data_IF_261861668882
#
_entry.id   IF_261861668882
#
_cell.length_a   1.000
_cell.length_b   1.000
_cell.length_c   1.000
_cell.angle_alpha   90.00
_cell.angle_beta   90.00
_cell.angle_gamma   90.00
#
_symmetry.space_group_name_H-M   'P 1'
#
loop_
_entity.id
_entity.type
_entity.pdbx_description
1 polymer ?
#
# COMPACT_ATOMS: atom_id res chain seq x y z
N UNK A 1 -23.54 -13.49 43.62
CA UNK A 1 -23.24 -14.88 44.34
C UNK A 1 -22.16 -15.50 45.04
N UNK A 2 -21.14 -14.37 45.03
CA UNK A 2 -19.88 -14.75 45.90
C UNK A 2 -20.04 -14.73 47.07
N UNK A 3 -21.03 -14.21 48.27
CA UNK A 3 -21.23 -14.80 49.67
C UNK A 3 -22.20 -15.61 50.23
N UNK A 4 -22.80 -16.56 48.83
CA UNK A 4 -23.23 -17.35 49.43
C UNK A 4 -22.92 -18.51 50.14
N UNK A 5 -21.51 -18.95 49.54
CA UNK A 5 -20.77 -20.45 50.12
C UNK A 5 -20.35 -19.71 51.37
N UNK A 6 -19.91 -18.33 51.84
CA UNK A 6 -20.04 -18.06 52.64
C UNK A 6 -20.65 -18.18 54.00
N UNK A 7 -22.26 -17.89 53.52
CA UNK A 7 -23.44 -17.72 54.72
C UNK A 7 -23.02 -19.32 55.21
N UNK A 8 -23.35 -20.41 53.98
CA UNK A 8 -23.65 -21.89 54.92
C UNK A 8 -22.53 -22.19 55.37
N UNK A 9 -21.42 -22.14 55.63
CA UNK A 9 -20.38 -22.50 56.77
C UNK A 9 -19.42 -23.59 55.65
N UNK A 10 -18.32 -23.61 55.73
CA UNK A 10 -17.11 -24.53 55.44
C UNK A 10 -17.80 -26.44 55.81
N UNK A 11 -18.06 -26.05 57.26
CA UNK A 11 -18.74 -27.53 58.35
C UNK A 11 -19.58 -28.11 57.69
N UNK A 12 -20.70 -27.74 57.05
CA UNK A 12 -21.55 -28.28 56.42
C UNK A 12 -21.69 -28.82 54.75
N UNK A 13 -21.95 -30.59 54.55
CA UNK A 13 -21.81 -30.73 53.58
C UNK A 13 -22.57 -30.02 52.41
N UNK A 14 -23.59 -29.02 52.41
CA UNK A 14 -23.52 -28.70 51.55
C UNK A 14 -22.63 -27.42 50.74
N UNK A 15 -22.36 -26.72 52.19
CA UNK A 15 -21.12 -26.10 52.01
C UNK A 15 -19.72 -26.10 51.51
N UNK A 16 -19.47 -27.43 51.95
CA UNK A 16 -18.35 -28.32 51.37
C UNK A 16 -18.55 -28.79 49.42
N UNK A 17 -19.97 -28.78 49.56
CA UNK A 17 -19.85 -29.09 47.69
C UNK A 17 -19.82 -27.92 46.73
N UNK A 18 -20.35 -26.62 47.66
CA UNK A 18 -20.75 -25.74 46.90
C UNK A 18 -18.90 -24.75 46.75
N UNK A 19 -18.27 -25.28 47.79
CA UNK A 19 -17.12 -24.41 47.48
C UNK A 19 -16.23 -25.32 46.35
N UNK A 20 -15.88 -27.19 46.15
CA UNK A 20 -15.64 -27.46 45.08
C UNK A 20 -16.73 -27.04 43.82
N UNK A 21 -17.54 -26.50 43.81
CA UNK A 21 -18.55 -26.26 42.61
C UNK A 21 -17.63 -24.86 41.97
N UNK A 22 -17.81 -24.16 43.06
CA UNK A 22 -16.86 -22.71 43.06
C UNK A 22 -16.14 -22.20 43.66
N UNK A 23 -14.64 -22.60 43.16
CA UNK A 23 -13.09 -22.37 43.68
C UNK A 23 -13.39 -20.82 43.88
N UNK A 24 -12.77 -20.04 44.74
CA UNK A 24 -12.53 -19.15 44.92
C UNK A 24 -11.31 -18.53 43.85
N UNK A 25 -11.74 -17.83 42.83
CA UNK A 25 -10.86 -17.70 41.41
C UNK A 25 -9.58 -18.55 41.58
N UNK A 26 -9.91 -19.57 40.76
CA UNK A 26 -8.16 -20.45 40.53
C UNK A 26 -7.44 -19.13 39.41
N UNK A 27 -6.54 -18.88 40.06
CA UNK A 27 -5.64 -17.86 39.47
C UNK A 27 -5.44 -18.84 38.22
N UNK A 28 -5.68 -19.01 37.47
CA UNK A 28 -5.32 -19.65 36.24
C UNK A 28 -3.90 -19.22 35.98
N UNK A 29 -2.97 -20.36 36.55
CA UNK A 29 -1.42 -20.27 36.98
C UNK A 29 -1.06 -20.42 35.31
N UNK A 30 -1.20 -19.62 34.28
CA UNK A 30 -0.12 -19.46 33.06
C UNK A 30 1.50 -19.92 33.27
N UNK A 31 1.83 -20.81 32.71
CA UNK A 31 3.07 -20.81 32.83
C UNK A 31 3.77 -19.45 32.07
N UNK A 32 4.70 -19.21 33.30
CA UNK A 32 5.61 -17.76 33.19
C UNK A 32 6.31 -17.72 31.98
N UNK A 33 5.93 -17.15 30.84
CA UNK A 33 6.53 -17.02 29.53
C UNK A 33 8.15 -16.57 30.17
N UNK A 34 9.23 -17.06 30.04
CA UNK A 34 10.34 -16.50 30.39
C UNK A 34 10.76 -15.54 28.69
N UNK A 35 10.43 -14.48 28.83
CA UNK A 35 10.51 -13.21 27.67
C UNK A 35 12.21 -12.90 27.84
N UNK A 36 13.21 -12.99 27.04
CA UNK A 36 14.61 -12.84 26.87
C UNK A 36 14.51 -11.42 26.89
N UNK A 37 15.09 -10.76 28.17
CA UNK A 37 15.69 -9.33 27.81
C UNK A 37 16.28 -9.22 27.13
N UNK A 38 15.52 -7.78 26.09
CA UNK A 38 15.68 -7.13 24.63
C UNK A 38 17.18 -6.60 24.70
N UNK A 39 18.28 -6.76 26.13
CA UNK A 39 19.64 -6.06 25.91
C UNK A 39 20.65 -7.23 25.33
N UNK A 40 19.96 -8.30 25.66
CA UNK A 40 21.36 -9.40 25.37
C UNK A 40 21.60 -9.79 23.91
N UNK A 41 20.40 -9.08 22.98
CA UNK A 41 20.49 -10.00 21.38
C UNK A 41 21.24 -8.83 20.71
N UNK A 42 21.48 -7.67 20.93
CA UNK A 42 22.34 -6.66 20.69
C UNK A 42 23.84 -6.70 20.56
N UNK A 43 24.34 -7.54 21.67
CA UNK A 43 25.64 -7.95 22.01
C UNK A 43 26.12 -9.16 21.39
N UNK A 44 25.08 -10.20 20.96
CA UNK A 44 24.99 -11.42 20.60
C UNK A 44 25.33 -11.38 18.76
N UNK A 45 25.04 -10.41 18.34
CA UNK A 45 24.91 -9.67 16.83
C UNK A 45 26.12 -8.92 16.62
N UNK A 46 26.95 -8.45 16.98
CA UNK A 46 28.13 -7.44 17.15
C UNK A 46 29.36 -8.88 17.14
N UNK A 47 29.19 -9.78 18.17
CA UNK A 47 30.46 -10.56 18.45
C UNK A 47 30.70 -11.55 17.11
N UNK A 48 28.91 -12.16 16.11
CA UNK A 48 29.47 -12.51 15.09
C UNK A 48 29.93 -12.38 13.90
N UNK A 49 30.24 -10.53 13.97
CA UNK A 49 30.39 -9.66 12.89
C UNK A 49 31.83 -9.96 12.94
N UNK A 50 32.66 -9.63 14.24
CA UNK A 50 34.52 -9.75 14.43
C UNK A 50 34.87 -10.81 14.59
N UNK A 51 34.54 -12.08 14.69
CA UNK A 51 34.92 -13.03 14.89
C UNK A 51 35.02 -14.45 14.06
N UNK A 52 36.22 -14.27 12.96
CA UNK A 52 36.27 -15.43 12.21
C UNK A 52 36.43 -16.46 12.65
N UNK A 53 35.29 -17.52 13.33
CA UNK A 53 35.32 -18.78 13.61
C UNK A 53 35.33 -19.86 12.55
N UNK A 54 36.59 -19.94 12.30
CA UNK A 54 37.13 -21.28 11.83
C UNK A 54 36.06 -22.32 11.88
N UNK A 55 34.99 -22.95 11.05
CA UNK A 55 33.92 -24.06 11.07
C UNK A 55 34.94 -25.21 11.40
N UNK A 56 35.13 -25.90 12.63
CA UNK A 56 35.17 -26.97 12.91
C UNK A 56 34.44 -28.09 12.52
N UNK A 57 34.68 -28.47 11.25
CA UNK A 57 33.50 -29.73 10.93
C UNK A 57 32.95 -30.17 12.33
N UNK A 58 31.59 -30.13 12.22
CA UNK A 58 31.13 -31.21 13.28
C UNK A 58 31.31 -32.41 12.91
N UNK A 59 31.40 -33.12 14.14
CA UNK A 59 31.98 -34.50 13.92
C UNK A 59 30.64 -35.54 13.82
N UNK A 60 30.59 -36.13 12.52
CA UNK A 60 29.77 -37.25 11.76
C UNK A 60 28.08 -36.70 12.12
N UNK A 61 27.37 -36.11 11.54
CA UNK A 61 25.63 -36.42 11.37
C UNK A 61 25.35 -37.94 11.46
N UNK A 62 24.65 -37.80 12.68
CA UNK A 62 24.34 -38.74 12.66
C UNK A 62 22.39 -39.05 12.24
N UNK A 63 22.59 -39.96 11.21
CA UNK A 63 21.38 -40.29 10.07
C UNK A 63 20.41 -40.53 11.02
N UNK A 64 19.48 -39.90 11.82
CA UNK A 64 18.17 -40.16 12.56
C UNK A 64 16.78 -40.33 11.15
N UNK A 65 16.86 -41.22 10.84
CA UNK A 65 15.58 -41.29 9.56
C UNK A 65 14.37 -40.86 10.79
N UNK A 66 13.95 -39.53 9.86
CA UNK A 66 13.06 -38.88 10.03
C UNK A 66 11.72 -39.35 9.28
N UNK A 67 10.17 -39.58 10.26
CA UNK A 67 9.04 -39.79 9.16
C UNK A 67 9.09 -38.26 8.14
N UNK A 68 8.60 -39.21 6.96
CA UNK A 68 8.59 -38.26 5.92
C UNK A 68 7.24 -37.70 6.08
N UNK A 69 7.69 -36.27 6.64
CA UNK A 69 6.87 -35.25 6.99
C UNK A 69 5.86 -34.63 5.46
N UNK A 70 4.65 -34.73 5.36
CA UNK A 70 4.38 -34.37 4.33
C UNK A 70 4.28 -32.98 3.59
N UNK A 71 5.16 -32.49 2.62
CA UNK A 71 5.39 -31.08 2.41
C UNK A 71 4.31 -30.08 2.66
N UNK A 72 4.37 -28.60 2.99
CA UNK A 72 3.35 -28.09 3.24
C UNK A 72 3.10 -27.56 2.08
N UNK A 73 1.53 -27.52 1.91
CA UNK A 73 0.94 -27.52 0.74
C UNK A 73 1.19 -26.08 -0.06
N UNK A 74 1.60 -25.79 -0.76
CA UNK A 74 2.00 -23.80 -1.45
C UNK A 74 0.75 -23.36 -1.04
N UNK A 75 0.68 -21.80 -0.42
CA UNK A 75 -0.42 -21.29 -0.02
C UNK A 75 -0.78 -20.90 -1.50
N UNK A 76 -2.01 -20.59 -1.61
CA UNK A 76 -2.58 -20.16 -2.94
C UNK A 76 -2.81 -18.70 -2.53
N UNK A 77 -2.32 -17.69 -3.86
CA UNK A 77 -2.37 -16.49 -3.31
C UNK A 77 -3.54 -15.67 -4.07
N UNK A 78 -4.52 -15.20 -3.43
CA UNK A 78 -5.46 -14.02 -4.08
C UNK A 78 -5.31 -12.93 -4.17
N UNK A 79 -5.84 -12.63 -5.32
CA UNK A 79 -5.72 -11.12 -5.43
C UNK A 79 -5.79 -10.36 -4.54
N UNK A 80 -6.43 -10.79 -3.38
CA UNK A 80 -6.94 -10.10 -2.48
C UNK A 80 -5.80 -9.91 -1.46
N UNK A 81 -4.75 -10.44 -1.85
CA UNK A 81 -3.07 -10.79 -1.40
C UNK A 81 -2.13 -9.04 -1.40
N UNK A 82 -2.47 -8.57 -2.76
CA UNK A 82 -1.75 -8.40 -3.58
C UNK A 82 -2.21 -6.88 -3.49
N UNK A 83 -3.57 -6.75 -2.54
CA UNK A 83 -4.42 -5.11 -2.08
C UNK A 83 -3.01 -4.41 -1.70
N UNK A 84 -2.56 -3.20 -1.50
CA UNK A 84 -1.47 -2.64 -0.79
C UNK A 84 -2.32 -2.31 0.56
N UNK A 85 -1.48 -3.21 1.68
CA UNK A 85 -2.48 -2.50 3.29
C UNK A 85 -2.02 -1.54 3.79
N UNK A 86 -2.48 -0.54 4.38
CA UNK A 86 -2.22 0.81 5.14
C UNK A 86 -1.29 0.25 6.26
N UNK A 87 0.21 0.97 5.85
CA UNK A 87 1.22 0.87 6.76
C UNK A 87 0.51 1.26 8.57
N UNK A 88 1.07 1.08 9.27
CA UNK A 88 0.80 1.36 10.94
C UNK A 88 1.39 2.67 10.90
N UNK A 89 0.63 3.76 11.70
CA UNK A 89 1.59 4.95 11.62
C UNK A 89 2.74 4.86 12.41
N UNK A 90 3.37 4.05 12.95
CA UNK A 90 4.45 3.98 13.92
C UNK A 90 5.19 3.94 12.53
N UNK A 91 5.19 3.17 11.54
CA UNK A 91 6.17 2.49 10.93
C UNK A 91 6.55 3.60 9.79
N UNK A 92 4.82 4.38 9.48
CA UNK A 92 5.65 5.70 8.31
C UNK A 92 6.06 6.53 8.84
N UNK A 93 5.81 6.86 10.58
CA UNK A 93 6.65 7.77 11.17
C UNK A 93 8.05 7.15 11.36
N UNK A 94 8.74 6.15 11.37
CA UNK A 94 9.48 5.34 11.79
C UNK A 94 10.20 5.41 10.46
N UNK A 95 9.97 5.36 8.98
CA UNK A 95 10.22 5.40 7.71
C UNK A 95 10.59 6.82 7.39
N UNK A 96 9.92 8.20 7.49
CA UNK A 96 9.85 9.13 7.22
C UNK A 96 11.12 9.76 8.68
N UNK A 97 11.14 8.93 9.54
CA UNK A 97 12.33 9.33 10.28
C UNK A 97 13.75 9.39 9.60
N UNK A 98 13.82 7.69 9.49
CA UNK A 98 14.89 6.77 8.55
C UNK A 98 15.14 7.90 7.09
N UNK A 99 13.91 8.20 6.92
CA UNK A 99 14.26 8.90 5.28
C UNK A 99 14.85 10.13 5.08
N UNK A 100 14.56 11.21 6.31
CA UNK A 100 15.56 12.30 6.51
C UNK A 100 16.77 12.35 6.01
N UNK A 101 17.06 10.96 5.94
CA UNK A 101 19.01 11.25 5.55
C UNK A 101 18.88 12.03 3.96
N UNK A 102 19.22 13.40 4.03
CA UNK A 102 19.63 14.65 3.16
C UNK A 102 19.96 13.48 2.12
N UNK A 103 18.93 13.89 1.22
CA UNK A 103 19.18 12.78 -0.35
C UNK A 103 20.06 13.64 -0.73
N UNK A 104 21.84 12.94 -0.89
CA UNK A 104 23.05 13.76 -1.24
C UNK A 104 22.73 13.90 -2.72
N UNK A 105 22.56 14.82 -3.41
CA UNK A 105 22.11 15.34 -4.67
C UNK A 105 23.60 14.53 -5.27
N UNK A 106 22.40 13.77 -5.98
CA UNK A 106 23.53 13.07 -6.78
C UNK A 106 24.48 13.48 -7.83
N UNK A 107 25.56 13.41 -7.69
CA UNK A 107 26.51 14.66 -8.45
C UNK A 107 25.76 14.02 -10.22
N UNK A 108 25.50 14.92 -10.70
CA UNK A 108 24.83 14.99 -12.10
C UNK A 108 25.76 14.36 -12.86
N UNK A 109 25.09 13.41 -13.64
CA UNK A 109 25.64 12.19 -14.14
C UNK A 109 25.72 12.69 -15.77
N UNK A 110 27.15 12.86 -16.15
CA UNK A 110 27.48 13.77 -17.66
C UNK A 110 26.53 12.57 -18.88
N UNK A 111 25.48 13.12 -19.08
CA UNK A 111 24.77 12.64 -20.05
C UNK A 111 24.91 12.34 -21.33
N UNK A 112 26.47 13.19 -21.84
CA UNK A 112 27.46 12.74 -23.02
C UNK A 112 28.57 11.35 -22.29
N UNK A 113 28.81 11.37 -21.80
CA UNK A 113 29.42 9.95 -21.62
C UNK A 113 28.50 9.03 -21.12
N UNK A 114 27.53 9.28 -20.50
CA UNK A 114 26.77 7.94 -21.01
C UNK A 114 26.10 7.63 -22.45
N UNK A 115 25.79 8.59 -22.79
CA UNK A 115 25.44 8.17 -24.58
C UNK A 115 26.13 7.61 -25.21
N UNK A 116 27.68 8.19 -24.48
CA UNK A 116 28.77 7.37 -25.30
C UNK A 116 29.36 6.02 -24.78
N UNK A 117 29.26 5.66 -23.80
CA UNK A 117 29.14 4.68 -22.75
C UNK A 117 27.79 3.55 -23.56
N UNK A 118 26.66 4.40 -23.54
CA UNK A 118 26.00 3.07 -24.47
C UNK A 118 26.39 2.66 -26.17
N UNK A 119 26.52 3.34 -26.87
CA UNK A 119 26.68 3.57 -27.89
C UNK A 119 27.77 2.86 -28.42
N UNK A 120 28.59 2.85 -26.97
CA UNK A 120 29.93 1.33 -27.34
C UNK A 120 29.47 0.35 -27.04
N UNK A 121 28.83 0.24 -26.05
CA UNK A 121 28.04 -1.22 -25.24
C UNK A 121 27.12 -1.81 -26.53
N UNK A 122 26.71 -0.83 -27.29
CA UNK A 122 25.58 -1.40 -28.39
C UNK A 122 26.50 -1.53 -29.53
N UNK A 123 27.49 -0.78 -29.96
CA UNK A 123 28.32 -1.33 -31.31
C UNK A 123 28.83 -2.92 -31.03
N UNK A 124 28.93 -3.52 -30.05
CA UNK A 124 29.64 -4.45 -29.77
C UNK A 124 29.09 -5.59 -29.31
N UNK A 125 27.75 -5.17 -29.16
CA UNK A 125 26.76 -6.48 -28.98
C UNK A 125 25.97 -6.90 -30.04
N UNK A 126 26.12 -6.41 -31.38
CA UNK A 126 25.38 -7.33 -32.64
C UNK A 126 26.50 -6.93 -34.10
N UNK A 127 26.90 -7.96 -34.38
CA UNK A 127 27.43 -8.45 -35.69
C UNK A 127 28.77 -8.68 -36.02
N UNK A 128 28.84 -10.06 -35.48
CA UNK A 128 29.71 -10.97 -35.97
C UNK A 128 28.85 -11.82 -37.34
N UNK A 129 28.93 -11.39 -38.21
CA UNK A 129 28.28 -12.01 -39.57
C UNK A 129 26.86 -11.04 -40.01
N UNK A 130 26.78 -10.48 -40.65
CA UNK A 130 26.42 -10.12 -42.07
C UNK A 130 26.86 -8.53 -42.65
N UNK A 131 27.25 -8.89 -43.86
CA UNK A 131 27.12 -8.14 -44.51
C UNK A 131 25.53 -6.69 -44.98
N UNK A 132 25.59 -6.17 -43.80
CA UNK A 132 24.31 -5.22 -44.01
C UNK A 132 24.50 -3.71 -45.27
N UNK A 133 24.25 -4.10 -46.11
CA UNK A 133 23.65 -2.55 -46.87
C UNK A 133 23.07 -2.25 -46.49
N UNK A 134 22.91 -0.72 -46.35
CA UNK A 134 22.56 -0.07 -45.72
C UNK A 134 20.99 0.56 -46.34
N UNK A 135 20.23 -0.05 -45.32
CA UNK A 135 18.92 -0.33 -45.55
C UNK A 135 18.24 1.18 -46.45
N UNK A 136 18.16 0.77 -47.51
CA UNK A 136 18.23 1.81 -48.43
C UNK A 136 16.80 2.57 -47.53
N UNK A 137 15.74 2.54 -47.01
CA UNK A 137 14.95 3.20 -45.88
C UNK A 137 15.16 3.96 -44.87
N UNK A 138 16.79 3.98 -44.24
CA UNK A 138 17.67 4.67 -43.80
C UNK A 138 17.98 5.72 -44.44
N UNK A 139 18.79 5.56 -46.13
CA UNK A 139 19.05 6.28 -46.28
C UNK A 139 18.10 7.66 -47.51
N UNK A 140 17.27 6.89 -46.84
CA UNK A 140 15.60 8.18 -47.71
C UNK A 140 15.09 8.96 -46.24
N UNK A 141 15.03 8.22 -45.59
CA UNK A 141 14.81 8.90 -43.85
C UNK A 141 15.76 9.97 -43.78
N UNK A 142 17.70 10.16 -44.04
CA UNK A 142 18.14 11.02 -43.56
C UNK A 142 17.56 11.79 -44.91
N UNK A 143 17.46 11.56 -46.29
CA UNK A 143 17.59 12.91 -46.86
C UNK A 143 16.20 13.42 -46.98
N UNK A 144 15.06 12.91 -46.06
CA UNK A 144 13.85 13.46 -45.89
C UNK A 144 13.70 14.75 -44.57
N UNK A 145 14.82 14.52 -43.69
CA UNK A 145 15.13 14.94 -42.86
C UNK A 145 16.12 16.02 -42.81
N UNK A 146 17.06 16.24 -43.90
CA UNK A 146 18.02 17.16 -43.99
C UNK A 146 16.95 18.05 -45.21
N UNK A 147 16.34 17.63 -46.39
CA UNK A 147 15.06 18.29 -46.88
C UNK A 147 14.10 18.87 -45.99
N UNK A 148 13.50 18.65 -44.89
CA UNK A 148 12.97 19.20 -43.72
C UNK A 148 13.47 20.19 -42.92
N UNK A 149 14.50 20.36 -42.69
CA UNK A 149 15.84 21.10 -41.60
C UNK A 149 16.03 22.53 -42.95
N UNK A 150 15.92 22.18 -44.62
CA UNK A 150 16.07 23.31 -45.34
C UNK A 150 15.02 24.77 -45.53
N UNK A 151 13.39 23.51 -45.23
CA UNK A 151 12.50 24.40 -45.53
C UNK A 151 12.56 25.83 -44.72
N UNK A 152 12.11 26.76 -45.12
CA UNK A 152 11.66 27.69 -44.66
C UNK A 152 11.01 27.58 -43.59
N UNK A 153 11.42 28.15 -42.28
CA UNK A 153 10.27 27.80 -40.96
C UNK A 153 9.70 29.41 -40.97
N UNK A 154 8.50 29.53 -42.03
CA UNK A 154 7.29 30.38 -42.05
C UNK A 154 6.39 30.49 -40.44
N UNK A 155 7.08 31.77 -39.52
CA UNK A 155 6.30 31.63 -38.16
C UNK A 155 5.04 32.29 -38.19
N UNK A 156 4.00 31.02 -38.82
CA UNK A 156 2.98 31.28 -38.93
C UNK A 156 2.12 31.46 -37.10
N UNK A 157 2.08 32.79 -36.68
CA UNK A 157 1.03 33.08 -35.38
C UNK A 157 0.02 32.49 -35.59
N UNK A 158 -0.42 32.11 -34.19
CA UNK A 158 -1.27 31.58 -33.58
C UNK A 158 -2.31 30.38 -34.00
N UNK A 159 -2.45 29.47 -33.23
CA UNK A 159 -2.86 28.30 -32.52
C UNK A 159 -3.99 27.43 -34.04
N UNK A 160 -3.08 26.60 -34.09
CA UNK A 160 -3.01 25.66 -35.27
C UNK A 160 -2.00 24.53 -35.48
N UNK A 161 -1.93 23.37 -34.39
CA UNK A 161 -1.03 22.75 -34.93
C UNK A 161 -1.39 21.50 -36.21
N UNK A 162 -0.07 22.26 -37.22
CA UNK A 162 -0.25 21.60 -38.39
C UNK A 162 0.64 20.57 -38.18
N UNK A 163 -0.28 19.39 -38.28
CA UNK A 163 0.62 18.20 -38.65
C UNK A 163 1.33 18.24 -39.75
N UNK A 164 2.36 18.35 -40.33
CA UNK A 164 3.00 18.14 -41.65
C UNK A 164 1.91 16.80 -42.43
N UNK A 165 1.93 17.90 -43.16
CA UNK A 165 1.05 16.63 -44.32
C UNK A 165 1.53 15.46 -44.63
N UNK A 166 3.25 15.12 -44.23
CA UNK A 166 4.17 14.07 -44.62
C UNK A 166 3.10 13.17 -43.77
N UNK A 167 2.71 13.46 -42.69
CA UNK A 167 3.02 12.76 -41.59
C UNK A 167 1.24 12.05 -41.49
N UNK A 168 -0.20 12.61 -42.35
CA UNK A 168 -1.01 12.19 -42.83
C UNK A 168 -0.95 11.20 -44.01
N UNK A 169 0.07 11.22 -44.97
CA UNK A 169 -0.30 10.28 -46.10
C UNK A 169 0.59 8.85 -45.42
N UNK A 170 1.86 9.09 -44.29
CA UNK A 170 2.51 8.22 -43.87
C UNK A 170 1.38 6.80 -42.92
N UNK A 171 0.64 7.69 -42.33
CA UNK A 171 -0.54 7.40 -41.86
C UNK A 171 -1.61 6.52 -42.61
N UNK A 172 -1.80 6.97 -43.97
CA UNK A 172 -3.00 6.45 -45.13
C UNK A 172 -2.26 5.37 -45.59
N UNK A 173 -1.17 5.42 -45.61
CA UNK A 173 -0.53 4.46 -46.59
C UNK A 173 -0.20 3.10 -45.75
N UNK A 174 0.10 2.99 -44.27
CA UNK A 174 0.01 2.00 -43.46
C UNK A 174 -1.23 1.31 -42.76
N UNK A 175 -2.31 2.01 -42.91
CA UNK A 175 -3.30 1.69 -41.97
C UNK A 175 -4.40 1.51 -42.93
N UNK A 176 -4.54 1.28 -44.39
CA UNK A 176 -5.54 1.75 -45.50
C UNK A 176 -6.65 2.58 -45.20
N UNK A 177 -6.58 3.44 -44.09
CA UNK A 177 -7.75 4.74 -43.86
C UNK A 177 -7.21 6.08 -43.66
N UNK A 178 -7.94 6.87 -44.43
CA UNK A 178 -8.14 8.18 -45.24
C UNK A 178 -8.25 9.10 -43.72
N UNK A 179 -7.45 9.35 -42.44
CA UNK A 179 -8.11 9.93 -41.80
C UNK A 179 -8.85 11.15 -42.14
N UNK A 180 -9.98 11.24 -41.77
CA UNK A 180 -10.89 12.66 -42.02
C UNK A 180 -10.63 13.64 -40.54
N UNK A 181 -9.93 14.81 -41.45
CA UNK A 181 -9.58 15.31 -40.55
C UNK A 181 -10.25 16.12 -39.64
N UNK A 182 -11.30 16.23 -39.97
CA UNK A 182 -12.98 16.71 -38.26
C UNK A 182 -13.23 15.23 -37.81
N UNK A 183 -12.56 13.90 -38.01
CA UNK A 183 -12.41 13.07 -36.89
C UNK A 183 -11.64 12.80 -35.75
N UNK A 184 -10.34 13.99 -36.30
CA UNK A 184 -9.37 14.83 -35.00
C UNK A 184 -9.90 15.84 -34.56
N UNK A 185 -10.86 16.27 -34.52
CA UNK A 185 -11.66 17.16 -33.90
C UNK A 185 -11.23 16.56 -32.21
N UNK A 186 -10.17 16.99 -31.41
CA UNK A 186 -9.30 16.65 -30.30
C UNK A 186 -10.94 16.25 -29.18
N UNK A 187 -11.16 15.07 -28.93
CA UNK A 187 -11.73 15.57 -27.62
C UNK A 187 -10.51 16.00 -26.73
N UNK A 188 -11.01 16.98 -26.27
CA UNK A 188 -10.59 17.79 -25.35
C UNK A 188 -11.19 16.88 -24.11
N UNK A 189 -10.03 16.71 -23.35
CA UNK A 189 -10.54 15.52 -21.99
C UNK A 189 -11.65 16.77 -21.83
N UNK A 190 -12.84 15.73 -21.66
CA UNK A 190 -14.05 16.24 -20.68
C UNK A 190 -13.60 16.54 -19.77
N UNK A 191 -14.13 17.74 -18.98
CA UNK A 191 -13.95 18.65 -17.89
C UNK A 191 -15.30 17.65 -16.79
N UNK A 192 -15.62 16.37 -17.38
CA UNK A 192 -16.47 15.46 -16.49
C UNK A 192 -15.44 14.64 -15.68
N UNK A 193 -14.32 15.40 -15.03
CA UNK A 193 -14.02 15.15 -14.01
C UNK A 193 -13.99 16.04 -12.92
N UNK A 194 -14.48 16.98 -12.99
CA UNK A 194 -15.13 18.22 -11.87
C UNK A 194 -16.53 17.98 -11.38
N UNK A 195 -16.84 16.85 -10.75
CA UNK A 195 -17.94 17.05 -9.84
C UNK A 195 -18.60 18.51 -9.66
N UNK A 196 -19.15 18.99 -9.87
CA UNK A 196 -20.16 19.90 -9.99
C UNK A 196 -20.12 20.01 -8.42
N UNK A 197 -20.06 21.78 -7.88
CA UNK A 197 -19.64 21.40 -6.56
C UNK A 197 -20.75 21.74 -5.74
N UNK A 198 -22.26 21.44 -6.26
CA UNK A 198 -23.70 21.35 -6.16
C UNK A 198 -23.85 19.56 -5.63
N UNK A 199 -22.99 18.88 -6.72
CA UNK A 199 -22.63 17.33 -6.01
C UNK A 199 -21.71 17.06 -5.40
N UNK A 200 -20.61 17.80 -5.06
CA UNK A 200 -19.84 17.62 -3.64
C UNK A 200 -20.73 17.84 -2.27
N UNK A 201 -21.42 18.89 -2.11
CA UNK A 201 -22.55 19.83 -1.33
C UNK A 201 -23.05 18.34 -0.92
N UNK A 202 -23.89 17.81 -1.98
CA UNK A 202 -25.06 16.00 -2.03
C UNK A 202 -24.36 15.20 -1.22
N UNK A 203 -23.24 14.86 -1.72
CA UNK A 203 -22.61 13.94 -0.91
C UNK A 203 -22.11 13.98 0.38
N UNK A 204 -21.39 15.60 0.61
CA UNK A 204 -21.66 15.86 2.33
C UNK A 204 -22.81 15.84 3.23
N UNK A 205 -24.11 15.92 2.39
CA UNK A 205 -24.90 16.02 3.03
C UNK A 205 -25.35 14.71 3.20
N UNK A 206 -25.16 13.86 2.73
CA UNK A 206 -25.71 12.53 2.37
C UNK A 206 -24.78 11.68 4.01
N UNK A 207 -23.64 12.24 3.44
CA UNK A 207 -22.56 11.76 4.59
C UNK A 207 -22.85 11.79 5.82
N UNK A 208 -23.25 13.29 6.02
CA UNK A 208 -23.82 14.33 7.29
C UNK A 208 -24.73 12.79 7.77
N UNK A 209 -26.04 12.78 7.07
CA UNK A 209 -27.12 11.88 7.76
C UNK A 209 -26.96 10.87 7.75
N UNK A 210 -26.13 9.91 7.29
CA UNK A 210 -25.52 8.71 7.44
C UNK A 210 -25.11 8.80 9.06
N UNK A 211 -24.17 9.41 8.91
CA UNK A 211 -23.34 9.93 10.43
C UNK A 211 -24.30 10.02 11.49
N UNK A 212 -25.37 10.96 11.21
CA UNK A 212 -26.14 10.69 12.81
C UNK A 212 -27.37 10.00 13.03
N UNK A 213 -27.37 9.17 11.82
CA UNK A 213 -28.45 7.79 11.94
C UNK A 213 -27.53 6.63 13.04
N UNK A 214 -26.35 6.81 12.39
CA UNK A 214 -25.12 5.86 13.15
C UNK A 214 -25.20 6.53 15.27
N UNK A 215 -24.88 7.30 15.07
CA UNK A 215 -24.88 8.32 16.37
C UNK A 215 -25.92 7.78 17.35
N UNK A 216 -27.15 7.85 16.50
CA UNK A 216 -28.91 7.51 17.05
C UNK A 216 -28.77 6.18 17.06
N UNK A 217 -28.24 5.42 16.56
CA UNK A 217 -28.51 3.93 16.49
C UNK A 217 -27.62 3.30 17.78
N UNK A 218 -26.63 3.92 18.20
CA UNK A 218 -25.54 3.57 18.79
C UNK A 218 -25.90 4.37 20.35
N UNK A 219 -26.76 5.41 20.42
CA UNK A 219 -27.41 5.96 21.70
C UNK A 219 -28.13 5.49 21.72
N UNK A 220 -29.36 4.64 21.46
CA UNK A 220 -30.35 3.62 21.81
C UNK A 220 -29.90 2.23 21.97
N UNK A 221 -28.92 2.22 21.21
CA UNK A 221 -27.96 0.91 22.10
C UNK A 221 -27.44 0.79 22.99
N UNK A 222 -26.90 2.23 23.36
CA UNK A 222 -26.45 2.69 25.02
C UNK A 222 -27.48 2.38 26.31
N UNK A 223 -28.78 3.05 25.50
CA UNK A 223 -30.18 3.04 26.51
C UNK A 223 -30.60 1.43 27.01
N UNK A 224 -30.41 0.85 26.05
CA UNK A 224 -30.47 -0.71 25.83
C UNK A 224 -29.50 -1.22 26.73
N UNK A 225 -28.71 -1.10 26.33
CA UNK A 225 -27.35 -2.12 27.36
C UNK A 225 -27.59 -1.49 28.98
N UNK A 226 -27.55 -0.34 29.18
CA UNK A 226 -27.61 0.49 30.43
C UNK A 226 -29.07 -0.21 31.38
N UNK A 227 -30.02 -0.33 30.35
CA UNK A 227 -31.83 -0.89 30.84
C UNK A 227 -30.91 -2.26 31.16
N UNK A 228 -30.88 -2.95 30.62
CA UNK A 228 -30.34 -4.62 30.77
C UNK A 228 -29.34 -4.95 31.95
N UNK A 229 -28.92 -3.44 32.42
CA UNK A 229 -27.31 -3.47 33.51
C UNK A 229 -26.14 -4.71 32.59
N UNK A 230 -26.33 -4.31 31.45
CA UNK A 230 -24.64 -4.69 30.54
C UNK A 230 -23.46 -4.61 31.51
N UNK A 231 -22.66 -5.00 30.77
CA UNK A 231 -21.15 -5.41 30.77
C UNK A 231 -20.66 -3.62 30.70
N UNK A 232 -20.02 -2.91 31.68
CA UNK A 232 -19.50 -1.82 31.73
C UNK A 232 -18.83 -1.55 30.66
N UNK A 233 -17.64 -2.36 30.47
CA UNK A 233 -16.81 -2.44 29.56
C UNK A 233 -17.76 -2.30 28.27
N UNK A 234 -18.37 -3.53 27.57
CA UNK A 234 -19.34 -2.72 26.68
C UNK A 234 -19.91 -0.92 26.72
N UNK A 235 -20.42 -0.37 27.59
CA UNK A 235 -21.12 1.07 27.65
C UNK A 235 -19.79 2.16 27.64
N UNK A 236 -18.82 1.38 28.02
CA UNK A 236 -17.61 2.25 27.51
C UNK A 236 -17.07 2.69 26.24
N UNK A 237 -17.37 1.28 25.93
CA UNK A 237 -16.28 1.33 24.27
C UNK A 237 -18.11 1.95 23.19
N UNK A 238 -18.68 1.62 23.85
CA UNK A 238 -20.14 2.30 22.58
C UNK A 238 -20.05 3.96 22.96
N UNK A 239 -19.92 4.49 24.31
CA UNK A 239 -19.56 5.66 24.36
C UNK A 239 -18.25 6.17 23.54
N UNK A 240 -17.35 5.68 23.61
CA UNK A 240 -16.03 6.19 22.88
C UNK A 240 -16.50 6.12 21.30
N UNK A 241 -17.29 5.00 20.70
CA UNK A 241 -17.72 5.00 19.44
C UNK A 241 -18.86 6.37 19.18
N UNK A 242 -19.55 6.85 19.78
CA UNK A 242 -20.08 7.82 19.87
C UNK A 242 -19.71 9.18 19.43
N UNK A 243 -18.60 9.38 20.33
CA UNK A 243 -17.51 10.52 20.60
C UNK A 243 -16.77 10.63 19.29
N UNK A 244 -16.25 9.06 18.80
CA UNK A 244 -15.13 9.13 17.49
C UNK A 244 -16.30 9.92 16.47
N UNK A 245 -17.71 9.19 16.04
CA UNK A 245 -18.57 9.59 15.23
C UNK A 245 -19.25 10.91 15.39
N UNK A 246 -19.21 11.58 16.70
CA UNK A 246 -19.47 13.38 16.68
C UNK A 246 -18.14 13.77 16.24
N UNK A 247 -16.56 13.48 16.27
CA UNK A 247 -15.59 13.90 15.62
C UNK A 247 -15.52 14.24 13.91
N UNK A 248 -16.24 13.02 13.39
CA UNK A 248 -16.73 12.84 12.43
C UNK A 248 -17.49 13.91 12.12
N UNK A 249 -18.65 14.08 12.34
CA UNK A 249 -19.62 14.58 12.11
C UNK A 249 -19.19 16.68 12.20
N UNK A 250 -18.20 16.91 12.98
CA UNK A 250 -17.54 18.24 13.13
C UNK A 250 -16.53 18.65 11.97
N UNK A 251 -15.77 17.22 11.22
CA UNK A 251 -14.87 17.58 10.55
C UNK A 251 -15.94 17.39 8.97
N UNK A 252 -17.16 16.36 9.11
CA UNK A 252 -18.12 16.68 7.55
C UNK A 252 -18.62 18.29 7.61
N UNK A 253 -18.62 18.89 9.15
CA UNK A 253 -19.00 20.35 8.93
C UNK A 253 -18.40 21.71 8.46
N UNK A 254 -16.67 20.91 8.95
CA UNK A 254 -15.87 21.88 8.16
C UNK A 254 -15.36 22.13 7.09
N UNK A 255 -15.92 20.76 6.31
CA UNK A 255 -15.95 20.54 4.94
C UNK A 255 -17.06 21.50 4.24
N UNK A 256 -18.18 21.60 4.86
CA UNK A 256 -19.54 22.22 4.26
C UNK A 256 -18.91 23.47 3.78
N UNK A 257 -18.48 23.98 5.10
CA UNK A 257 -17.80 25.38 5.40
C UNK A 257 -16.57 25.91 4.29
N UNK A 258 -16.00 25.21 3.94
CA UNK A 258 -14.78 25.67 3.11
C UNK A 258 -15.18 25.68 1.64
N UNK A 259 -15.88 24.44 1.39
CA UNK A 259 -16.83 24.85 -0.19
C UNK A 259 -17.69 26.17 -0.05
#
# INVERSE_FOLDING_TARGET
MDKLWKDVGRDTEAGKLLFNLYPPSSKVSYPTVKKKSKQTLAKEEEEKKRGGKKKMACPQKAEVEYPKLPAPKRRKWHMIDFVPRKKNEKVIKTELDKGKGVVKPRPGVDRKRMIDDLQDKFQFQGMKGAVVGVDPKIRKKQQLEEMMRQAPVTKSTRSGFIVPDYAAEYYAERYGKTLDPSSLKRQAPSEAGYSTVDEQYQELEDLFSDVVKEIEERQDYLKEITKLGGSKDIEERTKREIVERIAELQKIRTMQKKL
#
